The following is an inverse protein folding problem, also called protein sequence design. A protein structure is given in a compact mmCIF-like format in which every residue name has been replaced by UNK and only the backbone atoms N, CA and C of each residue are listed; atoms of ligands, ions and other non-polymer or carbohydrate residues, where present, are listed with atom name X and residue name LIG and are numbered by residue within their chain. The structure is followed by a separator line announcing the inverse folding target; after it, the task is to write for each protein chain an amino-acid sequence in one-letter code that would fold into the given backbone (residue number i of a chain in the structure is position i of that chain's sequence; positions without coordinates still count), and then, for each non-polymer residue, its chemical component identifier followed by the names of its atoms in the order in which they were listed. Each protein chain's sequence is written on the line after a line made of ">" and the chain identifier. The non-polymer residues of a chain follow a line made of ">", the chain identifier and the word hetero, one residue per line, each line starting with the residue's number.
data_IF_560085281736
#
_entry.id   IF_560085281736
#
_cell.length_a   1.000
_cell.length_b   1.000
_cell.length_c   1.000
_cell.angle_alpha   90.00
_cell.angle_beta   90.00
_cell.angle_gamma   90.00
#
_symmetry.space_group_name_H-M   'P 1'
#
loop_
_entity.id
_entity.type
_entity.pdbx_description
1 polymer ?
#
# COMPACT_ATOMS: atom_id res chain seq x y z
N UNK A 1 1.40 -66.36 29.95
CA UNK A 1 0.49 -65.50 30.43
C UNK A 1 0.83 -63.97 30.39
N UNK A 2 0.37 -63.30 29.73
CA UNK A 2 -0.49 -62.86 29.41
C UNK A 2 -1.27 -62.11 30.51
N UNK A 3 -1.59 -60.62 30.42
CA UNK A 3 -1.24 -59.49 29.38
C UNK A 3 -1.42 -58.01 30.14
N UNK A 4 -1.66 -57.12 29.33
CA UNK A 4 -1.64 -56.51 28.32
C UNK A 4 -0.76 -54.91 28.05
N UNK A 5 -0.93 -54.19 26.46
CA UNK A 5 -0.90 -53.17 26.21
C UNK A 5 -2.03 -52.38 26.36
N UNK A 6 -0.94 -50.95 26.83
CA UNK A 6 -1.36 -49.08 25.42
C UNK A 6 -0.31 -48.38 26.49
N UNK A 7 -0.10 -47.64 25.26
CA UNK A 7 0.50 -46.45 26.50
C UNK A 7 -0.11 -44.95 26.54
N UNK A 8 0.47 -44.12 27.31
CA UNK A 8 -0.37 -42.83 27.42
C UNK A 8 0.36 -41.86 26.49
N UNK A 9 -0.79 -41.05 25.80
CA UNK A 9 -0.70 -39.68 25.68
C UNK A 9 0.34 -38.65 25.03
N UNK A 10 -0.02 -38.39 23.62
CA UNK A 10 0.22 -37.33 22.48
C UNK A 10 0.04 -36.44 23.23
N UNK A 11 1.48 -35.25 23.63
CA UNK A 11 1.18 -33.74 23.58
C UNK A 11 2.05 -33.12 22.37
N UNK A 12 1.32 -32.26 21.18
CA UNK A 12 1.63 -32.00 20.23
C UNK A 12 2.65 -30.45 20.77
N UNK A 13 3.88 -30.08 20.95
CA UNK A 13 3.75 -28.08 21.01
C UNK A 13 3.49 -27.74 19.55
N UNK A 14 2.49 -26.85 20.08
CA UNK A 14 2.44 -25.88 19.18
C UNK A 14 3.62 -25.06 18.87
N UNK A 15 3.46 -24.48 17.53
CA UNK A 15 4.27 -23.40 16.75
C UNK A 15 3.47 -21.90 16.78
N UNK A 16 4.32 -21.02 17.16
CA UNK A 16 4.17 -19.44 17.29
C UNK A 16 2.88 -19.34 16.25
N UNK A 17 1.87 -18.83 16.33
CA UNK A 17 0.38 -18.75 15.48
C UNK A 17 1.02 -17.37 14.99
N UNK A 18 0.45 -17.36 13.58
CA UNK A 18 0.59 -16.35 12.68
C UNK A 18 -0.85 -15.48 13.36
N UNK A 19 -0.70 -14.18 13.72
CA UNK A 19 -1.78 -13.07 14.15
C UNK A 19 -2.60 -12.57 12.45
N UNK A 20 -3.32 -13.58 12.12
CA UNK A 20 -4.18 -13.17 11.23
C UNK A 20 -5.57 -12.41 11.96
N UNK A 21 -5.57 -11.31 12.25
CA UNK A 21 -6.34 -10.48 12.84
C UNK A 21 -7.75 -10.40 11.84
N UNK A 22 -8.96 -11.01 12.03
CA UNK A 22 -9.88 -10.77 11.19
C UNK A 22 -10.80 -9.57 11.70
N UNK A 23 -10.90 -9.04 10.24
CA UNK A 23 -11.44 -7.76 10.23
C UNK A 23 -12.20 -7.65 8.64
N UNK A 24 -13.15 -8.88 8.40
CA UNK A 24 -13.95 -8.88 7.28
C UNK A 24 -15.60 -8.74 7.49
N UNK A 25 -15.54 -7.51 7.40
CA UNK A 25 -17.31 -6.90 7.62
C UNK A 25 -17.33 -6.85 6.01
N UNK A 26 -18.31 -7.82 6.02
CA UNK A 26 -18.80 -7.92 4.56
C UNK A 26 -19.57 -6.68 3.73
N UNK A 27 -19.12 -6.37 2.46
CA UNK A 27 -19.97 -5.16 2.17
C UNK A 27 -20.45 -5.42 0.94
N UNK A 28 -21.93 -5.12 1.14
CA UNK A 28 -22.49 -5.79 -0.22
C UNK A 28 -22.29 -5.15 -1.32
N UNK A 29 -21.99 -5.94 -2.39
CA UNK A 29 -22.05 -5.53 -3.85
C UNK A 29 -23.07 -4.85 -4.83
N UNK A 30 -23.51 -3.71 -4.16
CA UNK A 30 -24.53 -2.71 -5.06
C UNK A 30 -24.33 -2.87 -6.03
N UNK A 31 -25.02 -2.49 -7.01
CA UNK A 31 -24.98 -2.43 -8.89
C UNK A 31 -25.04 -0.82 -9.34
N UNK A 32 -23.76 -0.86 -10.27
CA UNK A 32 -23.66 0.01 -10.84
C UNK A 32 -24.61 0.76 -11.57
N UNK A 33 -24.29 2.21 -11.35
CA UNK A 33 -24.68 3.41 -12.23
C UNK A 33 -24.05 3.90 -13.75
N UNK A 34 -24.85 4.04 -14.66
CA UNK A 34 -24.15 4.10 -16.07
C UNK A 34 -24.25 5.65 -16.12
N UNK A 35 -23.28 6.01 -15.93
CA UNK A 35 -22.33 7.49 -16.69
C UNK A 35 -21.41 7.44 -17.37
N UNK A 36 -21.61 8.02 -18.84
CA UNK A 36 -20.35 8.61 -19.67
C UNK A 36 -21.08 9.78 -20.45
N UNK A 37 -19.96 10.45 -20.91
CA UNK A 37 -19.05 10.56 -21.67
C UNK A 37 -17.72 11.37 -21.66
N UNK A 38 -16.63 10.60 -21.90
CA UNK A 38 -15.63 11.70 -22.50
C UNK A 38 -13.83 11.66 -21.97
N UNK A 39 -12.96 11.26 -22.36
CA UNK A 39 -11.80 11.57 -22.52
C UNK A 39 -11.38 11.98 -21.05
N UNK A 40 -11.13 10.95 -20.19
CA UNK A 40 -9.46 11.04 -19.29
C UNK A 40 -9.43 9.93 -18.66
N UNK A 41 -10.50 8.93 -19.13
CA UNK A 41 -10.55 7.76 -18.04
C UNK A 41 -10.00 6.49 -18.52
N UNK A 42 -8.92 6.44 -19.76
CA UNK A 42 -8.63 5.30 -20.80
C UNK A 42 -7.18 5.61 -20.82
N UNK A 43 -6.99 6.06 -20.20
CA UNK A 43 -5.26 6.39 -20.32
C UNK A 43 -4.58 5.94 -19.06
N UNK A 44 -5.29 5.25 -17.88
CA UNK A 44 -4.53 5.09 -16.50
C UNK A 44 -5.23 3.57 -16.00
N UNK A 45 -5.31 2.18 -16.32
CA UNK A 45 -5.56 1.47 -16.07
C UNK A 45 -4.63 -0.02 -15.57
N UNK A 46 -3.50 0.76 -15.66
CA UNK A 46 -2.19 0.38 -14.89
C UNK A 46 -1.96 0.91 -13.19
N UNK A 47 -1.92 2.06 -12.93
CA UNK A 47 -1.75 2.90 -11.56
C UNK A 47 -3.01 3.32 -10.60
N UNK A 48 -2.53 2.33 -9.89
CA UNK A 48 -3.94 2.43 -8.70
C UNK A 48 -3.98 4.00 -8.66
N UNK A 49 -5.64 4.09 -8.07
CA UNK A 49 -6.05 5.13 -7.62
C UNK A 49 -5.37 5.53 -6.03
N UNK A 50 -5.66 6.85 -5.80
CA UNK A 50 -5.15 7.21 -3.92
C UNK A 50 -6.36 6.63 -2.76
N UNK A 51 -7.57 5.96 -3.46
CA UNK A 51 -8.39 5.58 -2.44
C UNK A 51 -7.91 3.61 -2.69
N UNK A 52 -6.81 3.45 -3.75
CA UNK A 52 -6.71 2.07 -3.56
C UNK A 52 -5.48 2.02 -2.61
N UNK A 53 -4.94 2.77 -2.90
CA UNK A 53 -3.50 2.61 -1.54
C UNK A 53 -3.85 3.07 -0.23
N UNK A 54 -4.72 3.97 -0.10
CA UNK A 54 -5.37 3.92 1.25
C UNK A 54 -5.64 2.54 1.93
N UNK A 55 -7.08 1.64 1.09
CA UNK A 55 -7.20 0.69 1.32
C UNK A 55 -6.19 -0.65 1.61
N UNK A 56 -5.18 -0.19 0.46
CA UNK A 56 -4.22 -0.87 0.86
C UNK A 56 -3.85 -1.50 2.04
N UNK A 57 -3.17 0.16 2.80
CA UNK A 57 -2.30 0.44 3.59
C UNK A 57 -3.42 0.13 5.14
N UNK A 58 -4.44 0.30 4.91
CA UNK A 58 -5.45 -0.01 6.18
C UNK A 58 -5.50 -1.76 6.13
N UNK A 59 -4.91 -2.51 4.96
CA UNK A 59 -4.79 -3.85 4.91
C UNK A 59 -6.42 -4.69 3.98
N UNK A 60 -7.11 -3.85 3.34
CA UNK A 60 -8.21 -4.44 2.86
C UNK A 60 -8.46 -4.59 1.01
N UNK A 61 -7.15 -4.64 0.75
CA UNK A 61 -6.40 -5.16 -0.10
C UNK A 61 -4.99 -5.24 -0.61
N UNK A 62 -4.51 -5.71 -1.50
CA UNK A 62 -2.79 -6.10 -1.47
C UNK A 62 -2.04 -7.51 -0.84
N UNK A 63 -3.29 -8.23 -0.42
CA UNK A 63 -2.29 -9.13 0.55
C UNK A 63 -2.39 -10.74 -0.31
N UNK A 64 -2.87 -10.96 -2.19
CA UNK A 64 -2.62 -11.72 -2.83
C UNK A 64 -1.63 -11.44 -3.84
N UNK A 65 -1.23 -12.63 -4.46
CA UNK A 65 -0.26 -12.31 -5.32
C UNK A 65 -0.45 -11.40 -6.68
N UNK A 66 -1.57 -11.97 -7.29
CA UNK A 66 -2.17 -11.57 -8.73
C UNK A 66 -2.21 -10.02 -7.86
N UNK A 67 -2.58 -9.38 -6.61
CA UNK A 67 -3.00 -8.03 -6.48
C UNK A 67 -2.04 -6.99 -7.20
N UNK A 68 -2.57 -5.72 -7.78
CA UNK A 68 -1.78 -5.03 -8.06
C UNK A 68 -0.07 -4.61 -7.51
N UNK A 69 0.92 -4.65 -8.14
CA UNK A 69 2.13 -4.46 -7.31
C UNK A 69 2.36 -2.99 -6.62
N UNK A 70 1.99 -2.06 -6.53
CA UNK A 70 2.16 -0.91 -5.85
C UNK A 70 0.82 -0.78 -4.63
N UNK A 71 -0.22 -1.53 -5.20
CA UNK A 71 -1.21 -1.99 -3.74
C UNK A 71 -0.42 -2.90 -2.47
N UNK A 72 -0.15 -4.00 -3.42
CA UNK A 72 0.57 -4.86 -2.75
C UNK A 72 2.13 -4.31 -1.75
N UNK A 73 2.64 -3.79 -2.38
CA UNK A 73 3.85 -2.63 -1.49
C UNK A 73 3.60 -1.49 -0.40
N UNK A 74 2.41 -1.17 -0.94
CA UNK A 74 1.82 0.02 0.08
C UNK A 74 1.16 -0.58 1.29
N UNK A 75 1.11 -1.84 1.28
CA UNK A 75 0.45 -2.70 2.35
C UNK A 75 1.70 -3.27 3.05
N UNK A 76 2.73 -4.07 2.42
CA UNK A 76 4.16 -3.84 2.99
C UNK A 76 4.33 -2.57 3.39
N UNK A 77 4.68 -1.70 2.96
CA UNK A 77 5.30 -0.37 4.11
C UNK A 77 4.44 0.10 5.14
N UNK A 78 2.76 0.33 5.02
CA UNK A 78 2.38 -0.05 6.47
C UNK A 78 2.82 -1.16 7.39
N UNK A 79 2.67 -1.95 6.79
CA UNK A 79 3.02 -3.42 7.87
C UNK A 79 4.85 -2.97 8.25
N UNK A 80 5.74 -2.09 7.37
CA UNK A 80 6.58 -2.62 8.49
C UNK A 80 6.34 -0.96 8.97
N UNK A 81 5.94 -0.33 8.50
CA UNK A 81 5.45 1.51 9.11
C UNK A 81 5.08 0.84 10.98
N UNK A 82 4.08 -0.01 10.66
CA UNK A 82 3.58 -0.86 12.64
C UNK A 82 4.29 -1.60 12.78
N UNK A 83 5.42 -2.45 12.41
CA UNK A 83 6.73 -2.94 13.01
C UNK A 83 7.41 -2.27 13.54
N UNK A 84 7.84 -1.21 12.98
CA UNK A 84 9.22 -0.18 13.88
C UNK A 84 9.07 0.68 14.83
N UNK A 85 7.77 0.89 14.89
CA UNK A 85 6.87 1.01 16.36
C UNK A 85 6.52 0.16 17.25
N UNK A 86 6.66 -1.08 17.04
CA UNK A 86 6.43 -1.87 17.91
C UNK A 86 7.60 -2.51 18.18
N UNK A 87 9.04 -2.65 17.45
CA UNK A 87 10.34 -2.86 17.47
C UNK A 87 11.19 -1.87 17.19
N UNK A 88 11.25 -1.06 18.11
CA UNK A 88 12.46 0.51 17.67
C UNK A 88 14.07 -0.59 17.29
N UNK A 89 14.13 -1.46 17.73
CA UNK A 89 15.73 -2.41 18.04
C UNK A 89 16.02 -2.44 16.16
N UNK A 90 15.08 -3.11 15.47
CA UNK A 90 14.60 -3.11 14.56
C UNK A 90 14.72 -2.32 13.27
N UNK A 91 14.70 -0.93 13.68
CA UNK A 91 14.11 0.23 13.00
C UNK A 91 15.57 0.31 11.70
N UNK A 92 16.76 0.20 11.78
CA UNK A 92 17.62 -0.14 10.98
C UNK A 92 17.44 -0.85 9.59
N UNK A 93 17.02 -2.40 9.81
CA UNK A 93 16.84 -3.14 8.92
C UNK A 93 15.46 -3.22 8.77
N UNK A 94 14.16 -2.53 8.81
CA UNK A 94 12.68 -2.24 8.46
C UNK A 94 13.21 -1.00 7.58
N UNK A 95 13.78 0.15 8.13
CA UNK A 95 13.72 1.35 7.09
C UNK A 95 15.02 1.41 5.85
N UNK A 96 15.79 0.00 5.76
CA UNK A 96 16.38 -0.43 4.86
C UNK A 96 15.29 -1.31 3.59
N UNK A 97 14.80 -1.95 4.42
CA UNK A 97 13.88 -2.36 3.92
C UNK A 97 12.05 -1.39 2.88
N UNK A 98 12.07 -0.95 3.86
CA UNK A 98 11.29 0.60 3.00
C UNK A 98 12.07 1.07 1.63
N UNK A 99 13.18 1.04 1.93
CA UNK A 99 13.90 2.25 1.13
C UNK A 99 13.54 0.97 -0.14
N UNK A 100 14.30 -0.03 -0.50
CA UNK A 100 13.90 -1.19 -1.44
C UNK A 100 12.60 -1.12 -1.79
N UNK A 101 11.35 -1.08 -1.00
CA UNK A 101 10.13 -1.07 -1.48
C UNK A 101 10.32 0.14 -2.66
N UNK A 102 10.50 1.51 -1.94
CA UNK A 102 10.63 2.53 -2.33
C UNK A 102 11.00 2.51 -3.73
N UNK A 103 12.52 2.27 -4.22
CA UNK A 103 13.11 2.13 -5.27
C UNK A 103 12.65 0.91 -6.55
N UNK A 104 11.68 -0.06 -5.33
CA UNK A 104 10.93 -0.95 -6.35
C UNK A 104 9.70 -0.39 -7.10
N UNK A 105 9.14 0.41 -6.23
CA UNK A 105 7.50 1.06 -6.74
C UNK A 105 8.15 1.72 -7.80
N UNK A 106 9.38 2.88 -7.47
CA UNK A 106 9.63 3.86 -8.63
C UNK A 106 10.25 3.41 -10.32
N UNK A 107 10.77 2.34 -10.16
CA UNK A 107 11.45 1.51 -11.04
C UNK A 107 10.33 0.90 -11.53
N UNK A 108 9.24 0.60 -11.11
CA UNK A 108 7.99 -0.45 -11.74
C UNK A 108 7.31 0.56 -12.60
N UNK A 109 7.11 2.10 -12.14
CA UNK A 109 6.21 3.08 -12.84
C UNK A 109 7.16 3.63 -13.77
N UNK A 110 8.56 3.67 -13.53
CA UNK A 110 9.46 3.96 -14.91
C UNK A 110 9.85 3.10 -15.74
N UNK A 111 9.91 2.11 -15.48
CA UNK A 111 9.63 0.43 -16.90
C UNK A 111 8.55 0.63 -17.90
N UNK A 112 7.20 1.20 -17.30
CA UNK A 112 6.04 2.06 -17.84
C UNK A 112 5.60 3.35 -18.28
N UNK A 113 6.57 4.23 -17.92
CA UNK A 113 5.86 5.85 -18.03
C UNK A 113 7.17 6.44 -18.55
N UNK A 114 6.24 7.77 -19.45
CA UNK A 114 7.55 8.95 -19.77
C UNK A 114 7.91 10.12 -18.92
N UNK A 115 8.14 9.51 -17.47
CA UNK A 115 7.86 10.33 -16.30
C UNK A 115 8.93 12.35 -16.90
N UNK A 116 8.57 13.17 -16.48
CA UNK A 116 9.22 14.30 -16.35
C UNK A 116 10.48 14.24 -15.67
N UNK A 117 11.28 15.24 -16.43
CA UNK A 117 12.60 15.30 -15.35
C UNK A 117 13.11 15.85 -14.03
N UNK A 118 11.58 16.16 -13.46
CA UNK A 118 11.12 16.50 -12.23
C UNK A 118 10.27 15.86 -11.67
N UNK A 119 9.62 14.68 -11.97
CA UNK A 119 8.68 14.08 -11.59
C UNK A 119 9.36 13.74 -9.94
N UNK A 120 8.10 13.77 -9.18
CA UNK A 120 8.59 13.15 -8.27
C UNK A 120 8.27 11.72 -7.35
N UNK A 121 9.20 11.12 -6.78
CA UNK A 121 9.24 9.76 -6.23
C UNK A 121 7.68 9.26 -5.89
N UNK A 122 7.22 8.11 -6.52
CA UNK A 122 5.63 7.89 -6.51
C UNK A 122 5.77 6.69 -5.18
N UNK A 123 6.72 6.20 -5.30
CA UNK A 123 7.67 5.42 -4.16
C UNK A 123 7.81 5.83 -2.82
N UNK A 124 7.80 7.17 -2.72
CA UNK A 124 8.10 8.08 -1.65
C UNK A 124 6.94 8.53 -0.97
N UNK A 125 6.25 8.61 -2.19
CA UNK A 125 4.68 9.17 -1.64
C UNK A 125 3.71 8.40 -1.14
N UNK A 126 4.18 6.86 -1.66
CA UNK A 126 3.03 5.73 -1.07
C UNK A 126 3.46 5.44 0.17
N UNK A 127 5.05 5.33 0.85
CA UNK A 127 5.72 5.32 1.61
C UNK A 127 5.24 6.44 2.89
N UNK A 128 5.37 7.49 2.48
CA UNK A 128 4.45 8.81 2.86
C UNK A 128 3.47 8.61 3.41
N UNK A 129 2.28 7.97 2.67
CA UNK A 129 1.14 7.75 2.85
C UNK A 129 0.57 6.19 3.83
N UNK A 130 1.31 5.69 3.30
CA UNK A 130 1.64 4.33 4.84
C UNK A 130 1.92 4.64 6.44
N UNK A 131 2.90 5.45 6.05
CA UNK A 131 3.29 6.53 7.40
C UNK A 131 2.41 6.94 7.89
N UNK A 132 1.66 7.83 7.30
CA UNK A 132 0.81 8.72 7.98
C UNK A 132 -0.54 7.81 8.13
N UNK A 133 -1.09 7.01 7.58
CA UNK A 133 -2.02 5.94 8.23
C UNK A 133 -1.84 5.05 9.25
N UNK A 134 -0.65 4.61 9.64
CA UNK A 134 -0.46 4.24 10.72
C UNK A 134 -0.22 4.74 11.67
N UNK A 135 -0.14 6.20 11.44
CA UNK A 135 0.23 7.42 12.42
C UNK A 135 -1.25 7.38 12.98
N UNK A 136 -2.09 8.06 12.23
CA UNK A 136 -3.13 7.97 12.14
C UNK A 136 -4.17 7.45 13.08
N UNK A 137 -4.07 5.99 12.88
CA UNK A 137 -4.42 4.58 13.36
C UNK A 137 -3.88 4.16 14.86
N UNK A 138 -2.53 4.34 14.72
CA UNK A 138 -1.99 4.45 16.24
C UNK A 138 -2.85 5.55 17.36
N UNK A 139 -2.46 6.84 16.62
CA UNK A 139 -3.31 8.23 17.48
C UNK A 139 -4.36 7.67 18.25
N UNK A 140 -5.93 7.25 16.98
CA UNK A 140 -6.83 6.74 17.12
C UNK A 140 -6.60 5.37 18.04
N UNK A 141 -5.80 4.66 18.65
CA UNK A 141 -6.34 3.71 19.69
C UNK A 141 -5.76 4.54 20.78
N UNK A 142 -5.02 5.60 20.92
CA UNK A 142 -4.23 5.79 22.08
C UNK A 142 -5.28 7.16 22.66
N UNK A 143 -5.99 7.24 21.60
CA UNK A 143 -6.98 8.59 22.11
C UNK A 143 -7.71 8.48 22.93
N UNK A 144 -8.23 9.06 24.37
CA UNK A 144 -9.16 9.41 25.16
C UNK A 144 -10.95 9.79 24.20
N UNK A 145 -10.52 10.25 23.22
CA UNK A 145 -11.82 10.60 22.76
C UNK A 145 -11.40 10.94 21.18
N UNK A 146 -12.69 10.66 20.32
CA UNK A 146 -12.11 10.80 18.46
C UNK A 146 -11.81 12.07 18.31
N UNK A 147 -12.56 12.97 19.33
CA UNK A 147 -12.70 14.54 18.81
C UNK A 147 -10.97 15.29 19.00
N UNK A 148 -10.31 14.44 19.75
CA UNK A 148 -8.63 14.94 19.71
C UNK A 148 -8.19 15.52 18.21
N UNK A 149 -7.86 16.97 18.58
CA UNK A 149 -7.38 17.38 17.56
C UNK A 149 -5.86 17.19 16.58
N UNK A 150 -5.38 16.12 17.33
CA UNK A 150 -4.53 15.60 16.80
C UNK A 150 -5.19 14.19 16.11
N UNK A 151 -5.71 13.54 16.59
CA UNK A 151 -7.00 12.50 15.59
C UNK A 151 -6.96 13.34 14.19
N UNK A 152 -7.97 14.05 14.30
CA UNK A 152 -8.24 15.26 13.40
C UNK A 152 -7.04 15.49 12.29
N UNK A 153 -6.33 16.22 12.88
CA UNK A 153 -4.95 16.29 11.96
C UNK A 153 -4.19 15.53 11.34
N UNK A 154 -4.21 14.53 11.96
CA UNK A 154 -3.76 12.68 11.17
C UNK A 154 -4.10 12.07 10.44
N UNK A 155 -5.70 12.17 10.23
CA UNK A 155 -6.77 11.92 9.00
C UNK A 155 -6.67 12.98 8.00
N UNK A 156 -6.70 13.86 8.56
CA UNK A 156 -6.72 15.08 7.25
C UNK A 156 -5.31 14.69 6.74
N UNK A 157 -4.64 14.79 6.91
CA UNK A 157 -2.76 14.34 6.67
C UNK A 157 -3.26 13.07 5.86
N UNK A 158 -3.78 12.03 6.05
CA UNK A 158 -4.38 10.42 5.14
C UNK A 158 -4.73 11.02 4.03
N UNK A 159 -6.20 11.69 4.37
CA UNK A 159 -6.64 12.13 2.80
C UNK A 159 -6.07 12.97 2.23
N UNK A 160 -5.39 14.04 2.76
CA UNK A 160 -4.45 14.87 1.84
C UNK A 160 -3.30 13.96 0.59
N UNK A 161 -2.54 13.05 1.31
CA UNK A 161 -2.10 12.56 0.51
C UNK A 161 -2.23 11.32 -0.38
N UNK A 162 -3.70 11.10 0.04
CA UNK A 162 -4.27 9.99 -0.75
C UNK A 162 -5.09 11.01 -2.33
N UNK A 163 -5.67 12.09 -1.82
CA UNK A 163 -5.74 13.17 -2.96
C UNK A 163 -4.62 13.27 -4.17
N UNK A 164 -3.90 13.81 -3.28
CA UNK A 164 -2.18 14.40 -3.33
C UNK A 164 -1.47 13.06 -4.53
N UNK A 165 -2.06 12.08 -4.62
CA UNK A 165 -1.22 11.46 -5.00
C UNK A 165 -1.84 11.37 -7.02
N UNK A 166 -2.91 11.96 -7.09
CA UNK A 166 -3.45 11.90 -8.47
C UNK A 166 -2.46 12.40 -9.15
N UNK A 167 -2.56 13.81 -8.70
CA UNK A 167 -1.39 15.17 -8.95
C UNK A 167 0.04 14.45 -9.18
N UNK A 168 0.55 13.54 -8.52
CA UNK A 168 1.37 12.92 -8.86
C UNK A 168 1.73 11.79 -10.05
N UNK A 169 0.76 11.24 -10.06
CA UNK A 169 0.62 9.94 -11.29
C UNK A 169 0.54 10.70 -12.76
N UNK A 170 0.13 11.95 -12.73
CA UNK A 170 0.28 12.90 -14.08
C UNK A 170 1.29 13.47 -14.22
N UNK A 171 2.38 13.57 -13.44
CA UNK A 171 3.47 14.23 -13.49
C UNK A 171 4.34 12.90 -14.27
N UNK A 172 3.92 11.92 -13.87
CA UNK A 172 4.29 10.97 -14.90
C UNK A 172 3.97 10.45 -16.25
N UNK A 173 2.92 10.48 -16.57
CA UNK A 173 1.85 10.08 -17.97
C UNK A 173 2.12 11.05 -18.89
N UNK A 174 2.82 11.97 -18.57
CA UNK A 174 3.28 12.75 -19.52
C UNK A 174 2.58 12.21 -21.32
N UNK A 175 1.91 12.90 -22.20
CA UNK A 175 1.41 12.10 -23.36
C UNK A 175 3.04 12.26 -24.23
N UNK A 176 3.21 10.79 -24.64
CA UNK A 176 4.39 10.13 -25.28
C UNK A 176 4.62 11.21 -26.40
N UNK A 177 5.59 12.23 -26.50
CA UNK A 177 6.27 13.05 -27.36
C UNK A 177 6.92 12.32 -28.67
N UNK A 178 6.14 12.29 -29.41
CA UNK A 178 6.62 11.29 -30.80
C UNK A 178 7.89 11.17 -30.82
N UNK A 179 8.45 10.20 -30.40
CA UNK A 179 9.89 9.94 -30.83
C UNK A 179 10.41 10.42 -32.21
N UNK A 180 10.78 11.75 -32.26
CA UNK A 180 11.20 12.20 -33.51
C UNK A 180 12.27 11.08 -34.54
N UNK A 181 11.59 10.21 -35.12
CA UNK A 181 12.76 9.64 -35.84
C UNK A 181 14.02 10.15 -36.49
N UNK A 182 14.80 9.89 -36.42
CA UNK A 182 16.10 10.45 -36.90
C UNK A 182 16.23 10.76 -38.35
N UNK A 183 16.13 11.99 -38.97
CA UNK A 183 16.19 12.43 -39.94
C UNK A 183 16.78 11.68 -40.76
N UNK A 184 16.84 10.54 -41.86
CA UNK A 184 18.40 9.92 -42.24
C UNK A 184 18.98 11.35 -43.04
N UNK A 185 20.04 11.35 -42.62
CA UNK A 185 21.53 12.06 -43.25
C UNK A 185 21.51 10.71 -44.78
N UNK A 186 20.96 11.69 -45.95
CA UNK A 186 22.17 11.07 -46.85
C UNK A 186 23.23 11.26 -47.54
#
# INVERSE_FOLDING_TARGET
>A
MSAASQPYGRAARTGPGGLRGRCAAAVDRGAVGTGAPGTAAELHPEIPEGHELLAACCGHIGDQADDHPVTRAARELAELHLARRRSPVRAAEIDCRRREIVVHIDRWVSDRTAAAAHARSLGAAVDGLAAAQVRATVLLRDAETVDDERVRAAWFLVGSLANWWGELVEQHVGIARPRRRPRGAR
#
